data_IF_707331265235
#
_entry.id   IF_707331265235
#
_cell.length_a   1.000
_cell.length_b   1.000
_cell.length_c   1.000
_cell.angle_alpha   90.00
_cell.angle_beta   90.00
_cell.angle_gamma   90.00
#
_symmetry.space_group_name_H-M   'P 1'
#
loop_
_entity.id
_entity.type
_entity.pdbx_description
1 polymer ?
#
# COMPACT_ATOMS: atom_id res chain seq x y z
N UNK A 1 -31.36 51.71 -3.96
CA UNK A 1 -30.19 51.80 -3.14
C UNK A 1 -30.17 50.95 -2.09
N UNK A 2 -29.15 49.75 -2.02
CA UNK A 2 -28.65 49.29 -0.30
C UNK A 2 -28.07 48.23 -0.65
N UNK A 3 -26.72 47.81 -1.03
CA UNK A 3 -25.94 47.27 -0.34
C UNK A 3 -25.90 45.83 -0.13
N UNK A 4 -25.22 45.03 -0.81
CA UNK A 4 -25.30 43.91 -0.56
C UNK A 4 -23.96 43.80 0.53
N UNK A 5 -23.81 42.76 1.47
CA UNK A 5 -22.92 42.23 2.21
C UNK A 5 -22.37 40.86 1.90
N UNK A 6 -21.31 41.03 1.14
CA UNK A 6 -20.31 39.76 0.81
C UNK A 6 -20.08 39.23 2.58
N UNK A 7 -19.90 37.52 2.48
CA UNK A 7 -19.63 36.89 3.64
C UNK A 7 -17.57 37.42 3.15
N UNK A 8 -16.98 37.78 4.56
CA UNK A 8 -15.73 37.98 4.55
C UNK A 8 -15.16 36.28 4.90
N UNK A 9 -13.98 35.43 4.07
CA UNK A 9 -13.13 35.06 3.98
C UNK A 9 -11.59 35.03 4.70
N UNK A 10 -11.97 34.81 6.12
CA UNK A 10 -10.29 34.91 6.97
C UNK A 10 -10.86 34.51 8.30
N UNK A 11 -10.41 33.10 8.39
CA UNK A 11 -10.02 32.28 9.28
C UNK A 11 -9.50 30.79 9.76
N UNK A 12 -8.68 30.67 8.62
CA UNK A 12 -7.58 29.51 8.73
C UNK A 12 -6.14 29.64 8.03
N UNK A 13 -5.60 30.59 9.21
CA UNK A 13 -4.32 30.88 9.18
C UNK A 13 -3.06 30.99 10.07
N UNK A 14 -3.23 30.07 11.23
CA UNK A 14 -2.72 29.88 12.29
C UNK A 14 -2.04 28.27 13.14
N UNK A 15 -2.71 27.66 12.08
CA UNK A 15 -2.68 26.31 12.73
C UNK A 15 -0.92 25.50 12.07
N UNK A 16 -0.67 26.42 10.84
CA UNK A 16 0.70 25.60 10.41
C UNK A 16 2.32 25.37 10.71
N UNK A 17 2.30 26.48 12.12
CA UNK A 17 3.71 26.17 13.22
C UNK A 17 3.44 25.58 14.67
N UNK A 18 2.88 24.93 14.72
CA UNK A 18 2.52 24.88 16.32
C UNK A 18 3.18 22.91 16.76
N UNK A 19 2.94 22.50 15.53
CA UNK A 19 3.86 21.19 16.25
C UNK A 19 5.50 21.05 16.52
N UNK A 20 6.14 21.60 15.99
CA UNK A 20 7.70 21.77 15.73
C UNK A 20 8.18 22.69 16.14
N UNK A 21 7.83 23.69 17.20
CA UNK A 21 8.56 25.36 17.67
C UNK A 21 9.21 24.74 18.95
N UNK A 22 9.20 23.34 19.54
CA UNK A 22 10.37 22.74 20.40
C UNK A 22 11.63 22.26 20.10
N UNK A 23 11.78 21.87 18.78
CA UNK A 23 12.91 21.25 18.76
C UNK A 23 14.27 21.78 17.87
N UNK A 24 13.98 22.83 17.63
CA UNK A 24 15.30 23.83 16.87
C UNK A 24 16.02 24.83 17.43
N UNK A 25 16.21 24.22 19.00
CA UNK A 25 17.22 25.39 19.82
C UNK A 25 18.38 24.36 19.95
N UNK A 26 18.52 23.04 19.74
CA UNK A 26 20.26 22.65 19.67
C UNK A 26 20.30 21.89 18.44
N UNK A 27 20.69 22.26 17.38
CA UNK A 27 22.34 21.37 16.88
C UNK A 27 22.63 22.25 16.04
N UNK A 28 23.82 22.85 16.04
CA UNK A 28 25.07 23.72 14.86
C UNK A 28 25.24 22.83 13.82
N UNK A 29 25.07 23.15 12.34
CA UNK A 29 25.34 22.46 11.09
C UNK A 29 26.97 22.18 11.36
N UNK A 30 27.80 21.09 10.98
CA UNK A 30 29.09 20.93 10.00
C UNK A 30 29.12 21.25 8.58
N UNK A 31 30.41 21.54 8.69
CA UNK A 31 30.87 22.36 6.95
C UNK A 31 30.46 21.34 6.38
N UNK A 32 30.43 21.63 4.28
CA UNK A 32 30.47 21.44 3.52
C UNK A 32 31.80 21.15 3.17
N UNK A 33 32.35 19.89 2.43
CA UNK A 33 33.73 20.24 1.50
C UNK A 33 33.51 19.46 0.17
N UNK A 34 33.30 20.21 -0.35
CA UNK A 34 33.58 19.86 -2.23
C UNK A 34 34.50 18.79 -2.75
N UNK A 35 34.39 17.95 -3.11
CA UNK A 35 35.55 17.70 -4.77
C UNK A 35 34.84 16.71 -5.64
N UNK A 36 34.80 16.21 -6.67
CA UNK A 36 35.72 15.34 -7.46
C UNK A 36 34.75 14.97 -8.89
N UNK A 37 34.97 15.34 -9.69
CA UNK A 37 34.19 14.73 -11.00
C UNK A 37 34.94 13.59 -11.57
N UNK A 38 34.76 12.43 -12.50
CA UNK A 38 35.12 11.59 -13.29
C UNK A 38 33.94 10.66 -13.96
N UNK A 39 34.45 11.25 -15.70
CA UNK A 39 33.45 10.53 -16.34
C UNK A 39 33.68 9.22 -16.78
N UNK A 40 32.81 8.36 -17.24
CA UNK A 40 33.65 7.07 -18.35
C UNK A 40 32.55 6.74 -18.88
N UNK A 41 32.44 6.43 -19.84
CA UNK A 41 31.75 5.69 -20.88
C UNK A 41 30.37 4.64 -20.63
N UNK A 42 29.79 5.17 -21.87
CA UNK A 42 28.61 4.22 -22.52
C UNK A 42 29.23 2.70 -23.48
N UNK A 43 28.31 2.21 -22.97
CA UNK A 43 28.32 0.66 -23.71
C UNK A 43 26.84 0.26 -23.67
N UNK A 44 26.24 0.18 -24.60
CA UNK A 44 24.85 -0.28 -24.99
C UNK A 44 24.85 -1.89 -25.31
N UNK A 45 24.08 -2.42 -24.65
CA UNK A 45 23.86 -3.69 -25.33
C UNK A 45 21.74 -3.75 -24.50
N UNK A 46 21.40 -3.82 -26.19
CA UNK A 46 20.00 -3.80 -26.38
C UNK A 46 19.30 -5.02 -25.79
N UNK A 47 17.86 -5.39 -25.71
CA UNK A 47 17.42 -6.20 -24.79
C UNK A 47 16.78 -7.19 -25.23
N UNK A 48 16.44 -8.81 -24.42
CA UNK A 48 15.77 -9.42 -24.76
C UNK A 48 14.08 -9.46 -23.62
N UNK A 49 13.18 -9.25 -24.47
CA UNK A 49 11.73 -9.98 -23.66
C UNK A 49 10.94 -8.67 -23.38
N UNK A 50 11.06 -7.25 -23.48
CA UNK A 50 10.41 -6.33 -22.72
C UNK A 50 8.63 -6.18 -23.99
N UNK A 51 7.52 -7.10 -23.58
CA UNK A 51 6.35 -6.96 -24.38
C UNK A 51 5.75 -5.75 -24.27
N UNK A 52 6.48 -4.72 -25.60
CA UNK A 52 5.85 -3.86 -25.81
C UNK A 52 4.61 -3.30 -25.93
N UNK A 53 4.34 -2.40 -24.74
CA UNK A 53 2.74 -2.01 -24.62
C UNK A 53 2.35 -1.48 -26.23
N UNK A 54 1.16 -1.74 -26.55
CA UNK A 54 0.82 -0.92 -27.90
C UNK A 54 0.33 0.53 -27.33
N UNK A 55 1.12 1.37 -28.43
CA UNK A 55 0.52 2.69 -28.37
C UNK A 55 -0.93 3.32 -28.38
N UNK A 56 -1.86 3.75 -27.30
CA UNK A 56 -3.18 3.65 -27.37
C UNK A 56 -3.54 2.87 -26.43
N UNK A 57 -3.01 2.09 -26.01
CA UNK A 57 -4.06 1.25 -24.75
C UNK A 57 -4.38 1.67 -23.77
N UNK A 58 -3.72 2.56 -23.10
CA UNK A 58 -4.01 3.32 -21.57
C UNK A 58 -4.95 4.30 -21.72
N UNK A 59 -4.75 4.97 -22.95
CA UNK A 59 -6.08 6.20 -23.08
C UNK A 59 -7.12 6.07 -23.04
N UNK A 60 -7.07 4.19 -24.70
CA UNK A 60 -8.68 4.16 -24.44
C UNK A 60 -9.16 3.34 -23.04
N UNK A 61 -8.30 2.85 -22.07
CA UNK A 61 -7.93 2.53 -20.71
C UNK A 61 -8.90 3.55 -20.10
N UNK A 62 -8.24 4.59 -19.88
CA UNK A 62 -9.06 5.88 -19.46
C UNK A 62 -9.97 6.26 -19.39
N UNK A 63 -9.93 6.86 -20.88
CA UNK A 63 -11.61 7.02 -20.90
C UNK A 63 -12.59 6.33 -20.69
N UNK A 64 -12.77 4.81 -21.49
CA UNK A 64 -13.58 4.00 -21.19
C UNK A 64 -13.64 3.96 -19.69
N UNK A 65 -12.52 4.27 -18.75
CA UNK A 65 -12.98 3.65 -17.16
C UNK A 65 -13.65 5.02 -16.46
N UNK A 66 -13.07 6.32 -17.24
CA UNK A 66 -14.18 7.75 -16.89
C UNK A 66 -15.79 7.78 -17.15
N UNK A 67 -16.01 7.29 -18.63
CA UNK A 67 -17.27 7.15 -19.04
C UNK A 67 -17.84 6.32 -17.95
N UNK A 68 -17.70 4.81 -17.84
CA UNK A 68 -18.14 4.33 -17.03
C UNK A 68 -18.46 4.81 -15.63
N UNK A 69 -17.55 5.21 -14.89
CA UNK A 69 -17.90 5.93 -13.17
C UNK A 69 -18.71 7.25 -13.46
N UNK A 70 -19.24 7.82 -14.60
CA UNK A 70 -20.25 8.46 -14.71
C UNK A 70 -21.26 7.40 -15.44
N UNK A 71 -21.47 6.73 -15.39
CA UNK A 71 -22.63 6.26 -15.68
C UNK A 71 -23.75 6.25 -14.69
N UNK A 72 -25.33 6.35 -15.04
CA UNK A 72 -26.22 6.02 -13.91
C UNK A 72 -26.11 4.43 -13.21
N UNK A 73 -26.02 3.57 -14.11
CA UNK A 73 -25.92 2.23 -13.75
C UNK A 73 -24.61 1.43 -13.41
N UNK A 74 -23.85 2.38 -12.87
CA UNK A 74 -22.48 1.62 -12.24
C UNK A 74 -22.41 0.87 -11.18
N UNK A 75 -21.68 -0.51 -11.56
CA UNK A 75 -21.35 -1.22 -11.15
C UNK A 75 -20.29 -1.79 -10.59
N UNK A 76 -20.09 -1.91 -8.88
CA UNK A 76 -18.71 -1.85 -8.11
C UNK A 76 -17.99 -3.13 -8.65
N UNK A 77 -18.53 -4.25 -8.89
CA UNK A 77 -18.26 -5.56 -9.56
C UNK A 77 -17.50 -4.96 -11.20
N UNK A 78 -18.10 -4.05 -11.92
CA UNK A 78 -17.28 -3.82 -13.04
C UNK A 78 -16.05 -2.87 -12.72
N UNK A 79 -16.03 -2.31 -11.80
CA UNK A 79 -15.15 -1.42 -11.24
C UNK A 79 -13.69 -2.09 -10.39
N UNK A 80 -14.09 -3.32 -9.58
CA UNK A 80 -12.90 -3.90 -9.50
C UNK A 80 -12.16 -4.88 -10.71
N UNK A 81 -13.06 -5.10 -11.72
CA UNK A 81 -12.53 -5.62 -12.67
C UNK A 81 -11.13 -4.66 -13.52
N UNK A 82 -12.02 -3.30 -13.64
CA UNK A 82 -10.92 -2.68 -14.23
C UNK A 82 -9.49 -2.07 -13.13
N UNK A 83 -9.67 -2.33 -11.91
CA UNK A 83 -8.46 -1.89 -10.89
C UNK A 83 -7.79 -3.45 -11.20
N UNK A 84 -8.62 -4.49 -11.19
CA UNK A 84 -7.59 -5.95 -11.02
C UNK A 84 -7.16 -6.08 -12.51
N UNK A 85 -7.29 -5.31 -13.25
CA UNK A 85 -7.03 -5.26 -14.75
C UNK A 85 -5.79 -4.77 -15.17
N UNK A 86 -4.88 -5.01 -16.35
CA UNK A 86 -3.68 -4.67 -16.47
C UNK A 86 -3.20 -3.12 -16.41
N UNK A 87 -2.43 -2.12 -15.56
CA UNK A 87 -1.97 -0.77 -15.62
C UNK A 87 -3.14 -0.36 -14.50
N UNK A 88 -4.27 -1.29 -13.94
CA UNK A 88 -5.02 -0.79 -12.56
C UNK A 88 -5.65 0.48 -13.08
N UNK A 89 -5.56 1.31 -12.51
CA UNK A 89 -6.94 2.65 -12.78
C UNK A 89 -5.59 3.77 -13.15
N UNK A 90 -4.23 3.90 -13.55
CA UNK A 90 -3.46 4.63 -14.13
C UNK A 90 -3.16 5.83 -13.54
N UNK A 91 -4.23 6.84 -12.95
CA UNK A 91 -4.05 8.03 -13.04
C UNK A 91 -4.85 8.31 -11.46
N UNK A 92 -3.85 9.21 -10.77
CA UNK A 92 -4.16 9.87 -9.79
C UNK A 92 -5.93 10.32 -9.45
N UNK A 93 -6.13 10.91 -10.85
CA UNK A 93 -8.04 11.43 -10.79
C UNK A 93 -8.86 10.11 -10.64
N UNK A 94 -8.12 9.22 -10.98
CA UNK A 94 -9.17 7.88 -11.13
C UNK A 94 -8.97 7.47 -10.11
N UNK A 95 -8.38 7.09 -9.05
CA UNK A 95 -8.15 7.14 -7.53
C UNK A 95 -8.72 7.35 -7.06
N UNK A 96 -8.51 8.94 -6.93
CA UNK A 96 -9.44 9.82 -5.95
C UNK A 96 -10.86 9.53 -6.09
N UNK A 97 -11.53 9.31 -7.00
CA UNK A 97 -13.02 8.76 -7.63
C UNK A 97 -12.92 7.25 -6.98
N UNK A 98 -12.38 5.52 -7.18
CA UNK A 98 -12.75 4.86 -7.99
C UNK A 98 -12.46 4.73 -6.41
N UNK A 99 -11.20 4.45 -5.69
CA UNK A 99 -10.89 4.45 -4.54
C UNK A 99 -12.05 4.13 -3.33
N UNK A 100 -12.68 5.32 -2.98
CA UNK A 100 -14.02 5.43 -2.53
C UNK A 100 -15.69 4.69 -3.01
N UNK A 101 -15.32 4.23 -4.14
CA UNK A 101 -16.05 3.74 -4.68
C UNK A 101 -16.04 1.89 -4.39
N UNK A 102 -14.90 1.20 -4.30
CA UNK A 102 -14.35 0.36 -4.27
C UNK A 102 -14.63 0.03 -3.10
N UNK A 103 -14.59 0.65 -1.84
CA UNK A 103 -14.55 1.26 -0.51
C UNK A 103 -16.10 1.40 0.52
N UNK A 104 -17.10 1.78 -0.57
CA UNK A 104 -18.20 1.93 0.00
C UNK A 104 -18.29 3.25 1.04
N UNK A 105 -17.23 3.93 0.89
CA UNK A 105 -17.37 5.42 1.12
C UNK A 105 -18.17 6.22 0.73
N UNK A 106 -18.99 7.01 1.73
CA UNK A 106 -19.93 7.70 1.95
C UNK A 106 -18.94 9.26 2.13
N UNK A 107 -18.58 9.36 1.00
CA UNK A 107 -18.08 11.02 0.58
C UNK A 107 -18.28 12.42 1.00
N UNK A 108 -19.84 12.29 1.35
CA UNK A 108 -20.45 13.53 1.58
C UNK A 108 -20.97 13.42 3.30
N UNK A 109 -20.42 12.28 3.64
CA UNK A 109 -20.52 12.69 5.30
C UNK A 109 -19.24 12.05 6.07
N UNK A 110 -18.16 12.79 5.43
CA UNK A 110 -16.78 12.62 6.17
C UNK A 110 -16.74 13.39 7.62
N UNK A 111 -16.12 12.54 8.69
CA UNK A 111 -16.25 13.32 9.96
C UNK A 111 -14.83 14.17 10.36
N UNK A 112 -15.16 15.29 11.24
CA UNK A 112 -14.18 16.24 11.06
C UNK A 112 -12.92 15.98 11.50
N UNK A 113 -11.48 16.40 11.78
CA UNK A 113 -10.73 15.71 12.23
C UNK A 113 -10.42 16.48 13.64
N UNK A 114 -9.99 15.43 14.72
CA UNK A 114 -9.93 15.93 16.13
C UNK A 114 -9.18 17.14 16.80
N UNK A 115 -9.58 18.05 17.23
CA UNK A 115 -8.51 19.08 17.82
C UNK A 115 -6.85 18.27 18.41
N UNK A 116 -6.06 19.09 17.97
CA UNK A 116 -4.70 18.91 18.50
C UNK A 116 -4.44 18.39 19.26
N UNK A 117 -5.38 19.07 21.00
CA UNK A 117 -5.21 18.96 22.26
C UNK A 117 -5.78 17.18 22.48
N UNK A 118 -6.16 16.84 21.24
CA UNK A 118 -7.44 15.50 21.94
C UNK A 118 -5.95 14.39 21.19
N UNK A 119 -5.68 14.81 19.47
CA UNK A 119 -4.39 13.60 19.21
C UNK A 119 -3.11 13.75 20.20
N UNK A 120 -2.89 14.53 20.76
CA UNK A 120 -1.46 14.39 21.90
C UNK A 120 -1.86 13.83 23.24
N UNK A 121 -3.04 13.48 23.56
CA UNK A 121 -3.47 12.73 24.47
C UNK A 121 -3.50 11.13 24.21
N UNK A 122 -3.46 10.56 22.87
CA UNK A 122 -3.29 9.32 22.28
C UNK A 122 -1.79 8.48 22.89
N UNK A 123 -2.43 6.77 22.91
CA UNK A 123 -1.20 6.23 23.82
C UNK A 123 0.32 6.48 22.48
N UNK A 124 -0.15 6.43 21.52
CA UNK A 124 0.95 6.16 20.38
C UNK A 124 1.48 7.47 19.73
N UNK A 125 0.58 8.86 19.87
CA UNK A 125 1.02 10.22 18.98
C UNK A 125 2.61 10.12 19.42
N UNK A 126 3.37 9.80 20.16
CA UNK A 126 5.19 9.99 20.47
C UNK A 126 5.53 9.16 19.36
N UNK A 127 4.72 7.97 18.90
CA UNK A 127 5.52 6.69 18.49
C UNK A 127 5.32 7.14 16.91
N UNK A 128 4.12 7.67 15.81
CA UNK A 128 3.41 8.11 14.96
C UNK A 128 4.31 9.41 14.75
N UNK A 129 4.98 10.80 15.36
CA UNK A 129 5.61 11.37 15.24
C UNK A 129 6.93 11.37 14.58
N UNK A 130 7.57 10.17 15.40
CA UNK A 130 8.86 9.63 15.25
C UNK A 130 8.68 8.96 13.40
N UNK A 131 7.63 7.57 13.46
CA UNK A 131 7.86 7.46 12.36
C UNK A 131 7.58 8.08 10.97
N UNK A 132 6.71 8.85 11.33
CA UNK A 132 6.73 10.02 10.25
C UNK A 132 7.45 11.07 9.97
N UNK A 133 8.62 11.16 10.77
CA UNK A 133 10.07 11.94 10.54
C UNK A 133 10.61 11.39 10.24
N UNK A 134 10.40 9.91 10.44
CA UNK A 134 11.63 8.58 9.60
C UNK A 134 11.28 8.54 7.80
N UNK A 135 10.20 8.53 7.87
CA UNK A 135 9.33 8.69 6.38
C UNK A 135 9.83 9.01 5.30
N UNK A 136 10.80 10.28 5.41
CA UNK A 136 11.31 11.18 4.03
C UNK A 136 11.38 10.55 2.72
N UNK A 137 11.99 8.90 2.62
CA UNK A 137 12.44 8.63 1.43
C UNK A 137 10.84 8.24 0.71
N UNK A 138 10.22 8.30 1.24
CA UNK A 138 8.51 8.30 0.71
C UNK A 138 7.92 9.08 -0.29
N UNK A 139 8.34 10.91 0.60
CA UNK A 139 7.81 11.98 -0.73
C UNK A 139 8.32 12.04 -1.89
N UNK A 140 7.76 12.49 -2.83
CA UNK A 140 8.20 12.84 -4.39
C UNK A 140 10.05 13.40 -4.02
N UNK A 141 10.54 13.07 -5.10
CA UNK A 141 11.83 13.75 -4.69
C UNK A 141 11.90 15.38 -5.24
N UNK A 142 12.81 15.94 -5.01
CA UNK A 142 12.22 17.38 -5.17
C UNK A 142 11.46 18.18 -4.51
N UNK A 143 10.42 17.23 -3.88
CA UNK A 143 9.39 18.33 -3.31
C UNK A 143 9.89 19.28 -1.87
N UNK A 144 9.53 20.54 -2.02
CA UNK A 144 9.86 21.40 -1.31
C UNK A 144 9.72 21.20 0.19
N UNK A 145 10.74 21.62 1.02
CA UNK A 145 10.45 21.05 2.43
C UNK A 145 9.26 21.46 3.19
N UNK A 146 8.97 22.81 3.01
CA UNK A 146 7.30 23.51 3.75
C UNK A 146 6.19 22.53 3.68
N UNK A 147 6.31 22.45 1.87
CA UNK A 147 5.41 21.44 1.68
C UNK A 147 5.18 20.14 2.06
N UNK A 148 6.15 19.52 2.34
CA UNK A 148 6.66 18.23 2.91
C UNK A 148 6.52 18.60 4.49
N UNK A 149 6.58 19.28 5.37
CA UNK A 149 6.58 18.95 6.48
C UNK A 149 5.28 19.43 6.86
N UNK A 150 4.65 20.11 5.55
CA UNK A 150 2.60 20.09 5.91
C UNK A 150 2.35 18.70 6.20
N UNK A 151 2.46 17.88 4.94
CA UNK A 151 2.37 16.93 4.43
C UNK A 151 2.38 15.82 5.94
N UNK A 152 3.60 16.26 6.26
CA UNK A 152 3.79 15.09 7.53
C UNK A 152 3.27 15.74 8.49
N UNK A 153 2.77 16.98 8.69
CA UNK A 153 1.83 17.15 10.49
C UNK A 153 0.75 16.46 9.60
N UNK A 154 0.06 16.51 8.51
CA UNK A 154 -1.38 16.15 7.88
C UNK A 154 -1.58 14.42 8.43
N UNK A 155 -0.25 13.73 7.93
CA UNK A 155 -0.14 12.53 8.14
C UNK A 155 -0.38 11.79 9.37
N UNK A 156 0.35 12.55 10.32
CA UNK A 156 -0.02 12.37 11.79
C UNK A 156 -1.34 12.65 12.58
N UNK A 157 -1.91 13.82 12.07
CA UNK A 157 -3.15 14.19 12.22
C UNK A 157 -4.48 12.64 11.74
N UNK A 158 -4.19 12.44 10.12
CA UNK A 158 -4.58 11.27 9.84
C UNK A 158 -4.81 9.85 10.45
N UNK A 159 -3.01 9.49 11.16
CA UNK A 159 -3.31 8.33 11.39
C UNK A 159 -3.57 8.25 13.42
N UNK A 160 -3.65 9.42 13.33
CA UNK A 160 -4.27 9.16 15.25
C UNK A 160 -5.81 9.32 15.07
N UNK A 161 -6.44 10.50 13.59
CA UNK A 161 -8.25 10.44 13.91
C UNK A 161 -8.70 8.83 13.70
N UNK A 162 -7.92 8.10 12.73
CA UNK A 162 -8.26 6.73 12.95
C UNK A 162 -7.90 5.83 13.94
N UNK A 163 -7.22 6.14 14.47
CA UNK A 163 -7.04 5.14 15.96
C UNK A 163 -8.06 6.01 16.60
N UNK A 164 -8.03 6.93 17.11
CA UNK A 164 -8.67 7.70 17.93
C UNK A 164 -10.25 6.97 17.75
N UNK A 165 -11.07 7.16 16.50
CA UNK A 165 -12.37 6.18 16.04
C UNK A 165 -12.07 5.04 16.56
N UNK A 166 -11.32 4.26 16.34
CA UNK A 166 -11.47 2.97 16.61
C UNK A 166 -9.57 2.52 17.44
N UNK A 167 -10.69 2.53 18.84
CA UNK A 167 -9.63 2.47 19.91
C UNK A 167 -9.13 0.66 19.96
N UNK A 168 -9.78 -0.01 19.49
CA UNK A 168 -9.33 -1.49 19.61
C UNK A 168 -8.19 -1.87 18.95
N UNK A 169 -8.34 -0.57 17.61
CA UNK A 169 -6.64 -0.80 16.44
C UNK A 169 -5.82 -0.18 17.00
N UNK A 170 -4.32 -1.06 16.67
CA UNK A 170 -3.27 -0.99 17.76
C UNK A 170 -2.45 -0.90 16.57
N UNK A 171 -1.95 0.84 16.58
CA UNK A 171 -0.62 1.16 15.65
C UNK A 171 0.56 0.04 15.75
N UNK A 172 1.12 0.35 14.31
CA UNK A 172 2.01 -0.95 14.15
C UNK A 172 3.42 -0.13 13.47
N UNK A 173 4.13 -0.61 13.76
CA UNK A 173 5.32 0.29 12.88
C UNK A 173 5.38 -0.19 11.12
N UNK A 174 5.08 0.65 10.47
CA UNK A 174 4.78 0.84 8.86
C UNK A 174 3.71 0.99 8.35
N UNK A 175 2.36 1.11 9.26
CA UNK A 175 1.16 1.85 9.37
C UNK A 175 1.53 2.82 8.37
N UNK A 176 2.35 3.85 8.92
CA UNK A 176 2.36 5.17 8.02
C UNK A 176 2.42 5.12 6.67
N UNK A 177 3.19 4.06 6.32
CA UNK A 177 3.70 3.60 4.84
C UNK A 177 2.64 3.68 3.85
N UNK A 178 1.28 3.12 4.26
CA UNK A 178 -0.21 2.83 4.20
C UNK A 178 -0.24 3.91 3.89
N UNK A 179 -0.83 5.01 4.91
CA UNK A 179 -1.27 5.94 4.91
C UNK A 179 -0.97 7.53 4.60
N UNK A 180 0.46 7.54 4.25
CA UNK A 180 0.96 8.35 3.01
C UNK A 180 0.66 8.33 1.60
N UNK A 181 1.02 7.08 1.76
CA UNK A 181 0.46 6.66 0.03
C UNK A 181 -0.84 6.81 -0.53
N UNK A 182 -1.71 6.44 0.58
CA UNK A 182 -3.05 6.66 0.58
C UNK A 182 -3.52 8.64 0.46
N UNK A 183 -2.27 9.34 1.69
CA UNK A 183 -2.64 11.05 1.37
C UNK A 183 -2.14 11.83 -0.06
N UNK A 184 -1.35 10.96 -0.47
CA UNK A 184 -0.56 11.29 -2.01
C UNK A 184 -1.07 11.34 -3.02
N UNK A 185 -2.21 10.30 -2.75
CA UNK A 185 -2.59 9.64 -4.11
C UNK A 185 -4.40 10.56 -4.16
N UNK A 186 -4.81 10.75 -3.12
CA UNK A 186 -6.60 11.25 -3.22
C UNK A 186 -6.55 12.58 -2.43
N UNK A 187 -5.64 12.74 -1.31
CA UNK A 187 -5.15 13.95 -1.00
C UNK A 187 -6.08 14.29 0.40
N UNK A 188 -5.69 15.22 1.25
CA UNK A 188 -6.23 15.16 2.36
C UNK A 188 -7.68 14.77 2.80
N UNK A 189 -8.79 15.66 2.11
CA UNK A 189 -10.68 15.63 2.14
C UNK A 189 -10.32 14.17 2.13
N UNK A 190 -9.98 12.97 1.30
CA UNK A 190 -10.53 11.68 1.54
C UNK A 190 -9.80 11.06 2.01
N UNK A 191 -8.80 11.21 2.38
CA UNK A 191 -7.48 10.38 2.74
C UNK A 191 -8.09 9.47 3.97
N UNK A 192 -8.45 10.79 5.04
CA UNK A 192 -9.60 10.09 6.32
C UNK A 192 -10.17 8.83 5.71
N UNK A 193 -11.03 9.30 5.26
CA UNK A 193 -12.23 8.03 5.25
C UNK A 193 -11.68 7.04 4.09
N UNK A 194 -10.85 7.35 3.45
CA UNK A 194 -10.37 5.82 3.25
C UNK A 194 -9.35 4.79 3.79
N UNK A 195 -8.30 5.30 4.62
CA UNK A 195 -7.39 4.80 5.19
C UNK A 195 -8.29 3.91 6.44
N UNK A 196 -9.23 4.67 7.55
CA UNK A 196 -10.35 4.64 8.08
C UNK A 196 -10.82 3.05 8.18
N UNK A 197 -11.33 2.75 6.32
CA UNK A 197 -12.65 1.88 5.84
C UNK A 197 -11.17 1.11 5.76
N UNK A 198 -9.64 1.15 5.14
CA UNK A 198 -8.70 0.41 5.50
C UNK A 198 -8.47 -0.61 6.50
N UNK A 199 -8.35 0.66 7.78
CA UNK A 199 -8.20 0.02 8.47
C UNK A 199 -9.17 -1.17 9.58
N UNK A 200 -10.27 -0.62 9.12
CA UNK A 200 -10.96 -2.18 10.05
C UNK A 200 -11.52 -3.17 8.93
N UNK A 201 -10.95 -2.87 7.69
CA UNK A 201 -10.87 -4.27 6.73
C UNK A 201 -10.14 -4.94 6.41
N UNK A 202 -9.13 -3.94 5.59
CA UNK A 202 -7.76 -5.16 5.15
C UNK A 202 -6.83 -5.35 6.02
N UNK A 203 -6.62 -4.08 6.75
CA UNK A 203 -5.48 -4.04 7.63
C UNK A 203 -5.82 -4.39 9.05
N UNK A 204 -7.32 -4.96 9.43
CA UNK A 204 -7.59 -4.98 10.78
C UNK A 204 -6.68 -6.14 11.56
N UNK A 205 -6.07 -7.35 10.80
CA UNK A 205 -5.45 -8.33 11.13
C UNK A 205 -3.96 -7.99 11.75
N UNK A 206 -3.55 -6.86 11.20
CA UNK A 206 -2.59 -6.41 11.13
C UNK A 206 -2.31 -4.97 12.53
N UNK A 207 -3.22 -4.86 12.92
CA UNK A 207 -3.57 -3.55 13.91
C UNK A 207 -4.12 -4.03 15.05
N UNK A 208 -3.72 -5.66 15.55
CA UNK A 208 -4.30 -6.06 16.62
C UNK A 208 -2.86 -5.97 17.77
N UNK A 209 -3.52 -6.12 19.27
CA UNK A 209 -2.49 -5.88 20.36
C UNK A 209 -1.02 -6.70 20.44
N UNK A 210 -0.96 -7.98 19.84
CA UNK A 210 -0.24 -8.53 19.31
C UNK A 210 0.03 -8.68 17.74
N UNK A 211 1.17 -9.13 17.31
CA UNK A 211 1.39 -9.52 15.56
C UNK A 211 1.26 -11.11 15.69
N UNK A 212 0.33 -11.83 16.26
CA UNK A 212 -0.02 -13.45 16.05
C UNK A 212 -1.12 -13.23 14.76
N UNK A 213 -1.51 -12.72 14.53
CA UNK A 213 -2.74 -12.78 13.46
C UNK A 213 -1.48 -12.66 12.03
N UNK A 214 -0.79 -11.29 12.25
CA UNK A 214 0.19 -11.02 10.84
C UNK A 214 0.81 -11.92 10.74
N UNK A 215 1.45 -12.57 11.71
CA UNK A 215 2.12 -14.37 11.47
C UNK A 215 1.46 -15.26 11.00
N UNK A 216 0.13 -15.57 11.51
CA UNK A 216 -0.59 -16.31 10.75
C UNK A 216 -0.93 -16.50 9.39
N UNK A 217 -1.02 -14.69 8.51
CA UNK A 217 -1.42 -14.51 7.55
C UNK A 217 0.02 -14.94 6.55
N UNK A 218 1.25 -14.69 7.30
CA UNK A 218 2.52 -14.74 6.62
C UNK A 218 2.78 -16.47 6.21
N UNK A 219 2.51 -16.86 7.15
CA UNK A 219 2.82 -18.23 7.19
C UNK A 219 1.59 -19.31 6.06
N UNK A 220 0.82 -18.67 5.41
CA UNK A 220 0.25 -18.99 4.14
C UNK A 220 1.15 -18.71 3.54
N UNK A 221 2.44 -18.08 3.13
CA UNK A 221 3.53 -18.22 2.11
C UNK A 221 3.54 -19.90 1.48
N UNK A 222 3.78 -20.87 2.72
CA UNK A 222 4.04 -22.20 2.76
C UNK A 222 3.03 -23.07 2.24
N UNK A 223 2.15 -23.20 2.87
CA UNK A 223 0.80 -24.07 2.33
C UNK A 223 0.84 -23.82 0.43
N UNK A 224 0.62 -22.36 0.23
CA UNK A 224 0.62 -22.18 -1.17
C UNK A 224 1.72 -22.33 -2.25
N UNK A 225 3.00 -22.59 -1.53
CA UNK A 225 4.09 -22.63 -2.40
C UNK A 225 4.18 -24.49 -2.31
N UNK A 226 3.47 -25.33 -1.36
CA UNK A 226 3.44 -26.44 -1.15
C UNK A 226 3.06 -27.32 -2.29
N UNK A 227 1.43 -26.29 -2.51
CA UNK A 227 0.64 -26.83 -3.68
C UNK A 227 1.69 -26.43 -4.72
N UNK A 228 2.09 -25.11 -5.53
CA UNK A 228 2.36 -24.71 -6.58
C UNK A 228 3.93 -24.91 -6.78
N UNK A 229 4.76 -25.43 -5.98
CA UNK A 229 6.52 -25.85 -6.34
C UNK A 229 6.93 -26.57 -4.92
N UNK A 230 6.19 -27.68 -4.87
CA UNK A 230 7.16 -28.24 -3.46
C UNK A 230 8.22 -28.69 -3.49
N UNK A 231 9.21 -28.49 -4.46
CA UNK A 231 10.41 -28.63 -4.42
C UNK A 231 11.18 -27.37 -4.23
N UNK A 232 10.76 -25.91 -4.20
CA UNK A 232 11.07 -25.15 -3.58
C UNK A 232 10.45 -24.75 -2.25
N UNK A 233 9.48 -25.38 -1.61
CA UNK A 233 8.81 -24.93 -1.02
C UNK A 233 10.10 -26.15 0.36
N UNK A 234 10.50 -27.07 -0.09
CA UNK A 234 11.13 -28.15 0.92
C UNK A 234 12.30 -27.37 0.88
N UNK A 235 13.08 -26.70 -0.50
CA UNK A 235 14.43 -25.98 0.35
C UNK A 235 14.05 -24.90 1.17
N UNK A 236 13.05 -24.51 0.73
CA UNK A 236 12.77 -22.87 2.25
C UNK A 236 12.50 -23.42 3.40
N UNK A 237 12.20 -24.89 4.09
CA UNK A 237 11.68 -25.43 4.88
C UNK A 237 13.33 -26.19 5.73
N UNK A 238 13.79 -26.52 4.62
CA UNK A 238 15.44 -27.00 4.91
C UNK A 238 16.17 -25.44 5.28
N UNK A 239 16.22 -24.82 4.24
CA UNK A 239 17.08 -23.69 4.84
C UNK A 239 16.24 -23.02 5.99
N UNK A 240 15.61 -23.25 7.15
CA UNK A 240 14.69 -22.73 8.37
C UNK A 240 14.47 -21.37 8.29
N UNK A 241 14.52 -21.05 6.94
CA UNK A 241 13.81 -19.07 6.92
C UNK A 241 12.59 -18.91 7.00
N UNK A 242 12.08 -19.30 7.78
CA UNK A 242 10.94 -19.10 8.17
C UNK A 242 9.86 -18.35 7.23
N UNK A 243 8.68 -17.31 7.50
CA UNK A 243 8.23 -16.28 6.62
C UNK A 243 8.60 -14.71 7.07
N UNK A 244 9.65 -14.05 7.68
CA UNK A 244 9.35 -13.15 8.34
C UNK A 244 10.18 -11.86 7.54
N UNK A 245 10.83 -12.81 6.18
CA UNK A 245 11.46 -11.76 5.12
C UNK A 245 10.49 -11.40 4.12
N UNK A 246 8.86 -11.82 4.53
CA UNK A 246 7.59 -11.15 3.90
C UNK A 246 7.11 -9.85 4.86
N UNK A 247 7.02 -9.73 5.98
CA UNK A 247 6.65 -8.36 7.43
C UNK A 247 6.16 -7.52 6.53
N UNK A 248 7.80 -6.75 6.35
CA UNK A 248 7.81 -5.87 5.73
C UNK A 248 6.72 -5.37 4.64
N UNK A 249 6.70 -6.56 3.85
CA UNK A 249 6.03 -6.63 2.27
C UNK A 249 4.54 -6.60 2.72
N UNK A 250 4.32 -7.04 3.31
CA UNK A 250 2.91 -7.13 3.57
C UNK A 250 1.99 -6.06 4.89
N UNK A 251 2.65 -5.43 5.92
CA UNK A 251 2.37 -4.45 6.57
C UNK A 251 2.71 -3.40 5.82
N UNK A 252 2.95 -2.98 4.77
CA UNK A 252 3.50 -1.93 4.09
C UNK A 252 2.82 -1.82 2.77
N UNK A 253 2.04 -3.23 2.63
CA UNK A 253 1.29 -3.26 1.06
C UNK A 253 2.66 -2.81 0.06
N UNK A 254 3.83 -3.46 0.50
CA UNK A 254 5.34 -3.54 -0.69
C UNK A 254 5.54 -1.97 -0.46
N UNK A 255 4.86 -0.79 0.04
CA UNK A 255 5.07 0.83 -0.02
C UNK A 255 6.50 0.89 0.77
N UNK A 256 7.14 -0.18 1.47
CA UNK A 256 8.65 0.09 2.04
C UNK A 256 9.64 -0.34 1.03
N UNK A 257 9.50 -1.25 0.45
CA UNK A 257 10.47 -2.36 -0.51
C UNK A 257 10.50 -1.76 -1.63
N UNK A 258 9.14 -1.35 -2.39
CA UNK A 258 9.19 -0.28 -3.61
C UNK A 258 9.51 0.70 -3.67
N UNK A 259 10.98 1.44 -4.44
CA UNK A 259 11.51 2.76 -5.07
C UNK A 259 10.14 3.65 -5.75
N UNK A 260 9.63 2.62 -6.90
CA UNK A 260 8.52 3.63 -8.00
C UNK A 260 7.74 3.43 -7.52
N UNK A 261 7.12 4.42 -7.17
CA UNK A 261 5.45 4.80 -6.70
C UNK A 261 4.88 4.41 -7.77
N UNK A 262 4.70 4.62 -8.89
CA UNK A 262 3.74 3.62 -9.97
C UNK A 262 3.01 1.88 -9.63
N UNK A 263 4.90 1.59 -9.44
CA UNK A 263 4.70 0.37 -8.78
C UNK A 263 3.48 0.02 -7.28
N UNK A 264 3.67 0.58 -6.51
CA UNK A 264 3.05 0.64 -5.32
C UNK A 264 1.30 1.46 -5.36
N UNK A 265 1.30 2.60 -6.28
CA UNK A 265 -0.12 2.34 -6.53
C UNK A 265 -1.04 1.29 -7.09
N UNK A 266 -0.12 1.15 -7.92
CA UNK A 266 -0.80 -0.05 -9.06
C UNK A 266 -1.58 -1.43 -8.04
N UNK A 267 -0.11 -1.50 -7.13
CA UNK A 267 -0.84 -2.57 -5.87
C UNK A 267 -2.04 -2.33 -4.97
N UNK A 268 -2.09 -1.01 -4.89
CA UNK A 268 -2.93 -0.89 -4.01
C UNK A 268 -4.62 -0.57 -4.94
N UNK A 269 -4.17 -0.41 -6.09
CA UNK A 269 -5.36 -0.72 -7.10
C UNK A 269 -6.19 -1.68 -6.83
N UNK A 270 -5.37 -3.05 -7.25
CA UNK A 270 -5.32 -4.15 -6.79
C UNK A 270 -5.72 -4.76 -5.66
N UNK A 271 -5.17 -4.43 -4.69
CA UNK A 271 -5.64 -4.78 -2.92
C UNK A 271 -6.65 -4.36 -2.88
N UNK A 272 -6.75 -3.15 -2.94
CA UNK A 272 -8.23 -2.48 -2.64
C UNK A 272 -10.00 -3.14 -3.02
N UNK A 273 -9.26 -3.44 -4.78
CA UNK A 273 -10.28 -4.46 -5.27
C UNK A 273 -10.57 -5.74 -5.35
N UNK A 274 -9.48 -6.35 -4.21
CA UNK A 274 -9.41 -7.46 -3.54
C UNK A 274 -9.34 -8.72 -2.69
N UNK A 275 -9.63 -9.78 -2.29
CA UNK A 275 -9.98 -10.29 -1.16
C UNK A 275 -8.25 -9.78 -0.59
N UNK A 276 -9.05 -9.56 1.37
CA UNK A 276 -7.99 -8.88 1.78
C UNK A 276 -6.20 -9.62 2.07
N UNK A 277 -6.22 -10.78 1.87
CA UNK A 277 -5.16 -11.62 2.04
C UNK A 277 -4.99 -11.62 0.76
N UNK A 278 -5.03 -10.74 -0.42
CA UNK A 278 -4.24 -11.24 -1.68
C UNK A 278 -2.79 -10.45 -1.44
N UNK A 279 -2.49 -9.30 -0.62
CA UNK A 279 -1.01 -9.13 -0.37
C UNK A 279 0.36 -10.60 -0.38
N UNK A 280 -0.74 -11.66 0.48
CA UNK A 280 0.03 -12.99 0.54
C UNK A 280 0.34 -13.54 -0.31
N UNK A 281 -0.45 -13.66 -1.50
CA UNK A 281 -0.85 -14.55 -2.80
C UNK A 281 0.41 -13.42 -3.61
N UNK A 282 0.48 -12.53 -3.60
CA UNK A 282 1.42 -11.25 -4.42
C UNK A 282 3.17 -11.64 -3.78
N UNK A 283 3.21 -12.17 -2.92
CA UNK A 283 4.17 -12.53 -1.89
C UNK A 283 4.69 -13.74 -2.73
N UNK A 284 3.92 -14.81 -2.65
CA UNK A 284 4.02 -15.99 -3.10
C UNK A 284 4.45 -15.92 -4.48
N UNK A 285 3.89 -15.37 -5.35
CA UNK A 285 4.34 -14.78 -6.35
C UNK A 285 5.48 -14.41 -6.97
N UNK A 286 5.92 -13.71 -5.79
CA UNK A 286 7.38 -12.94 -6.07
C UNK A 286 8.47 -14.33 -5.65
N UNK A 287 8.11 -14.67 -4.47
CA UNK A 287 9.06 -16.00 -4.42
C UNK A 287 9.06 -16.77 -5.60
N UNK A 288 7.59 -17.66 -6.14
CA UNK A 288 7.65 -18.61 -7.02
C UNK A 288 8.81 -17.76 -8.10
N UNK A 289 8.55 -16.71 -8.80
CA UNK A 289 9.00 -16.00 -9.80
C UNK A 289 10.87 -15.60 -9.57
N UNK A 290 11.49 -15.77 -8.18
CA UNK A 290 12.31 -15.85 -8.06
C UNK A 290 13.04 -17.41 -7.87
N UNK A 291 12.23 -18.52 -8.18
CA UNK A 291 12.84 -19.78 -7.67
C UNK A 291 14.01 -20.65 -7.93
N UNK A 292 14.78 -19.89 -9.15
CA UNK A 292 16.44 -19.87 -9.83
C UNK A 292 17.20 -19.28 -8.80
N UNK A 293 16.69 -18.11 -8.55
CA UNK A 293 17.57 -17.47 -7.54
C UNK A 293 18.09 -17.82 -6.73
N UNK A 294 16.51 -18.08 -5.57
CA UNK A 294 16.52 -18.94 -4.34
C UNK A 294 17.73 -19.79 -4.36
N UNK A 295 17.27 -21.31 -4.94
CA UNK A 295 17.64 -22.61 -5.11
C UNK A 295 18.99 -22.06 -5.46
N UNK A 296 19.71 -21.66 -6.30
CA UNK A 296 20.88 -21.20 -6.47
C UNK A 296 21.91 -20.60 -5.17
N UNK A 297 21.46 -19.87 -4.42
CA UNK A 297 22.04 -19.42 -2.87
C UNK A 297 22.33 -20.83 -2.13
N UNK A 298 23.10 -20.68 -1.32
CA UNK A 298 23.33 -21.93 -0.25
C UNK A 298 22.29 -22.03 0.56
N UNK A 299 21.61 -23.44 0.64
CA UNK A 299 20.71 -23.74 1.51
C UNK A 299 20.54 -23.65 3.08
N UNK A 300 20.91 -22.26 3.62
CA UNK A 300 20.77 -21.09 5.02
C UNK A 300 20.01 -20.36 5.07
N UNK A 301 19.58 -20.47 6.30
CA UNK A 301 18.50 -19.09 6.63
C UNK A 301 19.25 -17.88 6.48
N UNK A 302 20.66 -17.70 6.58
CA UNK A 302 21.34 -16.27 6.27
C UNK A 302 20.82 -15.91 4.72
N UNK A 303 21.61 -16.77 3.87
CA UNK A 303 21.52 -16.90 2.76
C UNK A 303 20.64 -16.32 1.42
N UNK A 304 18.95 -17.16 2.46
CA UNK A 304 18.16 -17.54 1.37
C UNK A 304 17.62 -16.35 2.33
N UNK A 305 17.72 -15.82 4.03
CA UNK A 305 16.63 -14.25 3.66
C UNK A 305 17.37 -13.36 3.23
N UNK A 306 18.47 -12.90 3.16
CA UNK A 306 19.48 -11.71 2.43
C UNK A 306 18.86 -12.14 0.42
N UNK A 307 18.09 -12.81 0.27
CA UNK A 307 18.73 -13.45 -0.80
C UNK A 307 16.85 -12.84 -1.07
N UNK A 308 15.95 -13.00 -0.38
CA UNK A 308 14.46 -13.14 0.19
C UNK A 308 13.84 -11.77 0.25
N UNK A 309 14.75 -10.97 1.19
CA UNK A 309 14.55 -9.74 1.80
C UNK A 309 15.23 -8.33 1.04
N UNK A 310 16.03 -8.68 0.01
CA UNK A 310 15.99 -7.96 -0.98
C UNK A 310 15.58 -7.94 -2.12
N UNK A 311 14.17 -7.27 -2.70
CA UNK A 311 13.67 -7.58 -3.89
C UNK A 311 14.37 -6.84 -5.36
N UNK A 312 14.69 -7.70 -6.34
CA UNK A 312 14.94 -6.80 -7.53
C UNK A 312 13.97 -5.26 -8.04
N UNK A 313 14.61 -4.48 -8.61
CA UNK A 313 14.11 -3.47 -9.32
C UNK A 313 12.85 -3.93 -10.30
N UNK A 314 13.11 -4.62 -11.29
CA UNK A 314 12.64 -4.95 -12.41
C UNK A 314 11.41 -6.32 -12.19
N UNK A 315 11.02 -6.27 -10.84
CA UNK A 315 9.70 -7.29 -10.92
C UNK A 315 8.98 -7.24 -11.62
N UNK A 316 7.81 -7.92 -12.54
CA UNK A 316 7.12 -7.73 -13.94
C UNK A 316 6.16 -7.88 -12.58
N UNK A 317 5.78 -6.99 -12.43
CA UNK A 317 4.41 -6.80 -11.34
C UNK A 317 2.95 -7.22 -12.40
N UNK A 318 3.01 -6.93 -13.19
CA UNK A 318 1.51 -7.18 -13.92
C UNK A 318 0.99 -8.61 -13.99
N UNK A 319 2.35 -9.53 -14.05
CA UNK A 319 2.90 -10.86 -14.33
C UNK A 319 2.06 -11.39 -12.90
N UNK A 320 3.13 -10.96 -12.12
CA UNK A 320 2.64 -11.44 -10.18
C UNK A 320 1.32 -10.93 -10.36
N UNK A 321 0.81 -9.70 -10.39
CA UNK A 321 -0.61 -9.82 -10.24
C UNK A 321 -1.51 -10.62 -10.84
N UNK A 322 -1.34 -11.12 -12.28
CA UNK A 322 -2.04 -12.84 -12.65
C UNK A 322 -1.30 -13.19 -11.84
N UNK A 323 -0.20 -14.23 -11.77
CA UNK A 323 0.12 -14.97 -11.31
C UNK A 323 -0.61 -15.28 -9.65
N UNK A 324 -0.82 -14.18 -9.06
CA UNK A 324 -1.71 -14.43 -7.73
C UNK A 324 -2.62 -14.48 -7.32
N UNK A 325 -3.89 -13.67 -8.49
CA UNK A 325 -4.73 -14.27 -8.95
C UNK A 325 -4.89 -15.72 -8.88
N UNK A 326 -4.21 -16.31 -9.90
CA UNK A 326 -4.44 -17.85 -10.54
C UNK A 326 -4.24 -18.72 -9.37
N UNK A 327 -3.49 -18.32 -8.64
CA UNK A 327 -2.71 -18.82 -7.44
C UNK A 327 -4.30 -18.74 -6.25
N UNK A 328 -4.13 -17.60 -6.17
CA UNK A 328 -5.76 -17.29 -5.28
C UNK A 328 -7.30 -18.03 -5.53
N UNK A 329 -7.21 -18.12 -7.44
CA UNK A 329 -8.77 -19.11 -7.59
C UNK A 329 -8.18 -20.43 -7.53
N UNK A 330 -7.18 -21.60 -7.65
CA UNK A 330 -6.67 -21.94 -7.64
C UNK A 330 -6.61 -22.77 -5.95
N UNK A 331 -6.16 -22.35 -5.23
CA UNK A 331 -6.22 -22.60 -3.82
C UNK A 331 -6.59 -21.46 -2.88
N UNK A 332 -7.46 -21.40 -2.81
CA UNK A 332 -8.56 -19.91 -2.16
C UNK A 332 -7.74 -20.78 -0.67
N UNK A 333 -8.00 -19.37 0.34
CA UNK A 333 -7.78 -19.67 1.52
C UNK A 333 -8.30 -20.58 2.82
N UNK A 334 -9.50 -20.80 1.92
CA UNK A 334 -10.31 -21.75 2.63
C UNK A 334 -10.03 -23.08 2.25
N UNK A 335 -8.94 -23.18 1.46
CA UNK A 335 -8.66 -24.90 1.18
C UNK A 335 -7.30 -24.83 1.76
N UNK A 336 -6.69 -23.50 1.77
CA UNK A 336 -5.15 -23.80 2.40
C UNK A 336 -5.25 -24.10 4.24
N UNK A 337 -6.16 -23.64 4.39
CA UNK A 337 -6.55 -23.83 6.35
C UNK A 337 -6.59 -25.49 6.57
N UNK A 338 -5.59 -25.61 7.44
CA UNK A 338 -5.86 -26.63 8.50
C UNK A 338 -5.53 -25.97 10.16
N UNK A 339 -7.41 -26.00 10.86
CA UNK A 339 -7.26 -25.73 12.21
C UNK A 339 -6.33 -24.39 12.35
N UNK A 340 -6.96 -23.18 12.38
CA UNK A 340 -7.09 -22.17 13.46
C UNK A 340 -7.00 -20.06 12.48
N UNK A 341 -7.75 -20.68 11.51
CA UNK A 341 -8.01 -19.57 10.94
C UNK A 341 -9.73 -19.44 11.40
N UNK A 342 -9.99 -18.10 12.35
CA UNK A 342 -10.84 -17.22 12.23
C UNK A 342 -11.05 -16.36 11.25
N UNK A 343 -11.76 -16.56 10.30
CA UNK A 343 -12.26 -15.80 9.40
C UNK A 343 -12.29 -13.89 9.54
N UNK A 344 -11.95 -13.20 9.19
CA UNK A 344 -12.11 -11.27 9.78
C UNK A 344 -13.61 -11.29 9.93
N UNK A 345 -13.86 -10.68 11.03
CA UNK A 345 -15.03 -10.69 11.85
C UNK A 345 -16.38 -9.70 11.02
N UNK A 346 -15.79 -9.18 10.41
CA UNK A 346 -16.58 -8.12 9.13
C UNK A 346 -17.50 -8.85 8.75
N UNK A 347 -19.30 -8.28 8.58
CA UNK A 347 -19.61 -8.34 7.45
C UNK A 347 -19.40 -7.96 6.66
N UNK A 348 -18.96 -8.99 5.71
CA UNK A 348 -18.28 -8.52 4.37
C UNK A 348 -19.61 -8.41 3.88
N UNK A 349 -19.78 -6.84 2.89
CA UNK A 349 -20.35 -7.05 1.40
C UNK A 349 -20.54 -8.23 0.84
N UNK A 350 -21.68 -9.01 0.65
CA UNK A 350 -21.79 -10.42 0.17
C UNK A 350 -21.23 -10.46 -1.33
N UNK A 351 -21.01 -9.36 -1.94
CA UNK A 351 -20.84 -9.01 -3.20
C UNK A 351 -18.90 -8.93 -3.65
N UNK A 352 -18.44 -9.09 -2.39
CA UNK A 352 -16.93 -8.68 -2.58
C UNK A 352 -15.76 -10.27 -3.36
N UNK A 353 -16.62 -11.61 -3.33
CA UNK A 353 -16.26 -12.55 -3.58
C UNK A 353 -16.25 -13.10 -4.76
N UNK A 354 -17.00 -12.84 -5.46
CA UNK A 354 -17.72 -13.73 -6.59
C UNK A 354 -17.26 -13.22 -7.75
N UNK A 355 -16.44 -12.00 -8.15
CA UNK A 355 -15.97 -11.70 -9.52
C UNK A 355 -14.37 -12.22 -9.90
N UNK A 356 -13.91 -13.51 -8.99
CA UNK A 356 -12.72 -14.32 -9.51
C UNK A 356 -12.72 -14.63 -10.78
N UNK A 357 -14.03 -15.84 -11.01
CA UNK A 357 -14.37 -16.74 -11.79
C UNK A 357 -14.58 -16.28 -13.63
N UNK A 358 -14.18 -14.87 -13.47
CA UNK A 358 -14.29 -14.67 -14.79
C UNK A 358 -13.07 -13.55 -15.44
N UNK A 359 -12.28 -13.93 -14.86
CA UNK A 359 -11.12 -12.84 -15.09
C UNK A 359 -10.07 -13.21 -15.95
N UNK A 360 -9.84 -14.65 -15.76
CA UNK A 360 -8.61 -15.29 -16.72
C UNK A 360 -9.54 -15.52 -18.42
N UNK A 361 -10.72 -14.88 -18.76
CA UNK A 361 -11.01 -15.36 -20.21
C UNK A 361 -10.94 -14.19 -21.32
N UNK A 362 -10.19 -12.71 -20.93
CA UNK A 362 -10.54 -11.72 -21.62
C UNK A 362 -8.95 -11.47 -21.83
#
# INVERSE_FOLDING_TARGET
MLQQSKPNPTALDNTDFVLRKRFKADVSPPQSNSHGDSKFSTVQSSPVGARRKRPGGDEKKDTKLKDFVNHPTFSVSQLRRFAISSGGLLKSANRKRCWPMLLDIDVDNIPPAPKLSVLKTHRDYEQVLLDVERSLSRFPPGMREDKRLVLQDKLVVLILHVLINHPELHYYQGYHDICVTILLTVGEDLAYAVVDRLSISHLSDYMGSTMERTKVIMDYVFPILAKVNPKLEAYLQKAEVGTMFCLSWIITWYGHVLKEYRHIVRLYDFFIASHPLMPIYVAAAIVLYREKEILSCPCEMASVHHTLSHLPKDLPFEELIITACDIHLLYPPSELIKDNFVPPATPKPTDMYVCFKFICFC
#
